data_IF_002768835076
#
_entry.id   IF_002768835076
#
_cell.length_a   1.000
_cell.length_b   1.000
_cell.length_c   1.000
_cell.angle_alpha   90.00
_cell.angle_beta   90.00
_cell.angle_gamma   90.00
#
_symmetry.space_group_name_H-M   'P 1'
#
loop_
_entity.id
_entity.type
_entity.pdbx_description
1 polymer ?
#
# COMPACT_ATOMS: atom_id res chain seq x y z
N UNK A 1 -34.88 28.11 2.21
CA UNK A 1 -34.90 26.67 2.78
C UNK A 1 -34.93 25.99 1.76
N UNK A 2 -33.84 25.15 1.41
CA UNK A 2 -32.70 24.78 2.22
C UNK A 2 -33.42 23.47 2.79
N UNK A 3 -32.91 21.98 2.65
CA UNK A 3 -31.70 21.44 1.74
C UNK A 3 -32.17 19.83 2.32
N UNK A 4 -31.24 19.20 1.65
CA UNK A 4 -29.69 18.91 0.78
C UNK A 4 -29.66 17.62 0.14
N UNK A 5 -29.37 17.47 -1.14
CA UNK A 5 -28.60 16.14 -1.66
C UNK A 5 -27.56 15.44 -0.71
N UNK A 6 -27.68 14.55 -0.28
CA UNK A 6 -26.60 13.73 0.55
C UNK A 6 -26.52 12.70 0.02
N UNK A 7 -24.89 12.03 -0.62
CA UNK A 7 -24.83 10.43 -0.81
C UNK A 7 -23.47 10.64 -1.98
N UNK A 8 -23.41 10.97 -3.13
CA UNK A 8 -22.64 11.18 -3.72
C UNK A 8 -20.94 11.83 -3.87
N UNK A 9 -21.34 13.23 -3.41
CA UNK A 9 -20.22 13.76 -3.62
C UNK A 9 -19.27 14.35 -3.15
N UNK A 10 -19.12 13.32 -1.80
CA UNK A 10 -17.98 13.22 -0.77
C UNK A 10 -16.39 12.30 -1.03
N UNK A 11 -16.64 11.23 -1.97
CA UNK A 11 -15.76 10.57 -2.00
C UNK A 11 -14.83 10.41 -3.13
N UNK A 12 -15.27 11.34 -4.33
CA UNK A 12 -14.20 11.66 -5.49
C UNK A 12 -12.88 12.40 -4.66
N UNK A 13 -13.26 13.79 -4.25
CA UNK A 13 -12.49 14.72 -3.77
C UNK A 13 -11.25 13.85 -2.85
N UNK A 14 -11.86 12.80 -2.51
CA UNK A 14 -10.77 12.17 -0.89
C UNK A 14 -10.00 11.29 -1.97
N UNK A 15 -10.21 10.58 -2.89
CA UNK A 15 -9.20 9.53 -3.62
C UNK A 15 -8.19 10.21 -4.67
N UNK A 16 -8.49 11.54 -5.39
CA UNK A 16 -7.63 12.44 -5.70
C UNK A 16 -6.17 12.95 -4.78
N UNK A 17 -6.56 13.24 -3.28
CA UNK A 17 -5.54 13.68 -2.31
C UNK A 17 -5.29 12.92 -1.38
N UNK A 18 -5.15 11.39 -1.33
CA UNK A 18 -4.24 10.40 -0.71
C UNK A 18 -3.88 9.55 -1.64
N UNK A 19 -3.93 9.22 -2.77
CA UNK A 19 -3.29 8.80 -3.52
C UNK A 19 -3.96 7.19 -3.94
N UNK A 20 -3.75 7.20 -4.86
CA UNK A 20 -4.29 5.69 -5.35
C UNK A 20 -3.51 4.46 -4.78
N UNK A 21 -2.35 4.27 -4.75
CA UNK A 21 -1.02 3.43 -3.90
C UNK A 21 -0.58 3.97 -2.74
N UNK A 22 -0.19 3.78 -1.34
CA UNK A 22 0.23 4.38 -0.75
C UNK A 22 0.87 3.14 0.81
N UNK A 23 2.42 3.53 0.55
CA UNK A 23 3.21 3.07 1.61
C UNK A 23 3.44 4.04 2.87
N UNK A 24 3.43 3.36 3.86
CA UNK A 24 3.86 4.28 5.03
C UNK A 24 4.67 3.79 5.60
N UNK A 25 6.13 3.76 5.56
CA UNK A 25 7.03 3.10 6.86
C UNK A 25 7.03 1.54 6.62
N UNK A 26 7.04 1.43 5.30
CA UNK A 26 6.63 -0.23 5.62
C UNK A 26 8.06 -0.43 5.42
N UNK A 27 7.90 -1.87 6.29
CA UNK A 27 8.76 -2.88 6.56
C UNK A 27 8.32 -4.78 6.17
N UNK A 28 9.07 -5.40 5.98
CA UNK A 28 9.07 -6.79 6.14
C UNK A 28 10.24 -7.70 6.21
N UNK A 29 10.12 -8.78 7.20
CA UNK A 29 11.24 -9.41 7.97
C UNK A 29 10.66 -10.83 6.91
N UNK A 30 10.95 -11.40 6.67
CA UNK A 30 10.82 -12.83 6.17
C UNK A 30 11.57 -13.67 7.40
N UNK A 31 10.97 -14.91 7.63
CA UNK A 31 11.69 -15.64 8.89
C UNK A 31 11.82 -16.52 8.96
N UNK A 32 12.93 -17.50 8.82
CA UNK A 32 12.90 -19.17 8.19
C UNK A 32 13.72 -19.43 9.53
N UNK A 33 12.95 -20.54 10.06
CA UNK A 33 13.70 -21.40 11.21
C UNK A 33 14.87 -20.20 12.10
N UNK A 34 15.57 -20.13 12.28
CA UNK A 34 16.51 -19.10 12.97
C UNK A 34 17.23 -18.30 12.06
N UNK A 35 16.36 -17.83 11.06
CA UNK A 35 17.11 -16.73 9.78
C UNK A 35 16.26 -15.50 10.02
N UNK A 36 15.96 -14.75 10.60
CA UNK A 36 15.81 -13.34 9.87
C UNK A 36 16.33 -12.55 8.84
N UNK A 37 15.71 -11.99 7.45
CA UNK A 37 15.86 -11.37 6.41
C UNK A 37 14.68 -9.95 6.16
N UNK A 38 15.43 -8.93 6.55
CA UNK A 38 14.98 -7.44 6.32
C UNK A 38 14.63 -7.21 4.53
N UNK A 39 13.52 -7.55 4.09
CA UNK A 39 13.39 -7.22 2.63
C UNK A 39 12.85 -5.67 2.14
N UNK A 40 11.89 -5.24 3.21
CA UNK A 40 11.47 -4.05 3.13
C UNK A 40 12.33 -3.40 4.47
N UNK A 41 12.96 -2.32 4.50
CA UNK A 41 13.07 -1.46 5.51
C UNK A 41 12.67 -0.18 5.24
N UNK A 42 11.68 0.61 6.06
CA UNK A 42 11.23 1.54 6.16
C UNK A 42 11.06 2.46 4.54
N UNK A 43 9.82 1.65 3.86
CA UNK A 43 9.56 2.23 2.50
C UNK A 43 8.78 3.23 2.76
N UNK A 44 8.40 4.03 2.22
CA UNK A 44 7.81 5.45 1.69
C UNK A 44 7.55 5.35 0.73
N UNK A 45 6.13 5.32 -0.17
CA UNK A 45 5.92 5.27 -1.56
C UNK A 45 4.44 6.36 -1.47
N UNK A 46 3.89 6.70 -2.31
CA UNK A 46 2.99 7.26 -2.83
C UNK A 46 2.83 7.09 -4.73
N UNK A 47 1.61 6.64 -5.02
CA UNK A 47 1.11 6.82 -6.49
C UNK A 47 0.01 7.52 -6.85
N UNK A 48 -0.25 8.71 -7.74
CA UNK A 48 -1.41 8.86 -7.77
C UNK A 48 -2.27 8.38 -9.15
N UNK A 49 -3.89 8.83 -9.14
CA UNK A 49 -4.21 8.07 -10.44
C UNK A 49 -3.80 8.72 -11.56
N UNK A 50 -3.58 7.31 -12.53
CA UNK A 50 -2.64 7.54 -14.22
C UNK A 50 -1.72 8.09 -13.92
N UNK A 51 -0.65 7.43 -12.99
CA UNK A 51 0.73 7.21 -12.84
C UNK A 51 1.22 6.16 -13.28
N UNK A 52 1.91 6.21 -14.03
CA UNK A 52 2.71 4.99 -14.80
C UNK A 52 4.20 4.21 -13.77
N UNK A 53 4.58 3.70 -12.70
CA UNK A 53 5.82 3.59 -12.35
C UNK A 53 6.23 2.48 -12.75
N UNK A 54 7.64 2.51 -12.60
CA UNK A 54 8.52 1.29 -12.60
C UNK A 54 9.54 1.13 -11.54
N UNK A 55 9.78 -0.24 -11.30
CA UNK A 55 10.32 -0.46 -9.59
C UNK A 55 11.74 -1.28 -10.09
N UNK A 56 12.61 -0.53 -10.60
CA UNK A 56 14.15 -1.28 -10.84
C UNK A 56 15.21 -1.70 -10.00
N UNK A 57 15.86 -2.34 -10.08
CA UNK A 57 16.87 -3.11 -9.08
C UNK A 57 17.82 -4.08 -9.05
N UNK A 58 18.83 -4.74 -8.24
CA UNK A 58 19.27 -5.96 -8.81
C UNK A 58 18.13 -6.79 -8.37
N UNK A 59 18.59 -8.47 -8.26
CA UNK A 59 18.34 -9.68 -7.81
C UNK A 59 18.32 -9.31 -6.00
N UNK A 60 17.08 -9.90 -5.45
CA UNK A 60 16.83 -9.69 -4.09
C UNK A 60 16.35 -8.32 -3.53
N UNK A 61 16.69 -7.00 -4.52
CA UNK A 61 16.70 -6.08 -3.78
C UNK A 61 15.05 -5.50 -3.02
N UNK A 62 14.14 -6.32 -2.86
CA UNK A 62 13.15 -6.65 -2.21
C UNK A 62 12.02 -6.02 -3.33
N UNK A 63 12.15 -5.83 -4.72
CA UNK A 63 10.93 -5.26 -5.81
C UNK A 63 9.64 -6.23 -5.75
N UNK A 64 10.19 -7.76 -5.85
CA UNK A 64 8.45 -8.66 -5.99
C UNK A 64 7.74 -8.13 -4.31
N UNK A 65 8.87 -7.94 -3.32
CA UNK A 65 8.02 -8.46 -1.74
C UNK A 65 7.24 -6.53 -2.08
N UNK A 66 7.74 -5.48 -2.36
CA UNK A 66 6.81 -4.54 -2.97
C UNK A 66 5.97 -4.73 -3.71
N UNK A 67 5.93 -5.43 -4.50
CA UNK A 67 4.34 -5.83 -5.24
C UNK A 67 4.21 -6.80 -4.45
N UNK A 68 4.17 -7.76 -3.76
CA UNK A 68 3.09 -8.85 -3.13
C UNK A 68 2.59 -7.88 -1.85
N UNK A 69 3.03 -6.94 -1.64
CA UNK A 69 2.37 -6.45 -0.44
C UNK A 69 1.44 -5.21 -0.96
N UNK A 70 1.15 -4.73 -1.92
CA UNK A 70 0.59 -3.78 -2.89
C UNK A 70 -0.89 -4.69 -3.45
N UNK A 71 -0.29 -5.66 -3.53
CA UNK A 71 -1.25 -6.68 -4.26
C UNK A 71 -2.82 -7.67 -2.82
N UNK A 72 -1.62 -7.20 -1.79
CA UNK A 72 -2.52 -7.87 -0.48
C UNK A 72 -2.00 -9.74 -0.71
N UNK A 73 -1.36 -9.83 -1.15
CA UNK A 73 -0.50 -11.22 -1.47
C UNK A 73 0.51 -11.57 -0.72
N UNK A 74 1.05 -10.59 0.35
CA UNK A 74 1.48 -10.72 1.64
C UNK A 74 1.06 -9.56 2.33
N UNK A 75 1.43 -9.75 3.49
CA UNK A 75 1.41 -9.05 4.73
C UNK A 75 2.67 -7.95 5.04
N UNK A 76 2.32 -6.81 5.31
CA UNK A 76 3.66 -6.11 6.06
C UNK A 76 4.01 -6.63 7.50
N UNK A 77 5.33 -6.26 7.56
CA UNK A 77 5.38 -6.70 8.98
C UNK A 77 5.35 -5.21 9.92
N UNK A 78 5.78 -4.51 9.34
CA UNK A 78 5.19 -3.32 10.21
C UNK A 78 5.14 -1.67 8.96
N UNK A 79 4.44 -0.99 9.17
CA UNK A 79 4.01 0.30 8.29
C UNK A 79 2.58 -0.01 8.41
N UNK A 80 2.16 0.82 6.89
CA UNK A 80 0.55 0.51 6.74
C UNK A 80 0.64 0.64 5.03
N UNK A 81 0.01 -0.16 4.37
CA UNK A 81 -0.44 -0.19 3.22
C UNK A 81 -2.09 0.24 3.09
N UNK A 82 -2.36 0.68 1.89
CA UNK A 82 -3.40 1.45 1.15
C UNK A 82 -3.74 1.22 -0.29
N UNK A 83 -4.67 0.97 -0.64
CA UNK A 83 -5.12 0.89 -2.30
C UNK A 83 -6.60 1.76 -2.06
N UNK A 84 -6.73 2.65 -2.99
CA UNK A 84 -7.88 3.63 -3.12
C UNK A 84 -8.48 3.49 -2.17
N UNK A 85 -7.49 4.42 -0.84
CA UNK A 85 -7.89 4.80 0.22
C UNK A 85 -8.09 3.80 1.46
N UNK A 86 -8.31 2.44 0.83
CA UNK A 86 -8.89 1.40 1.46
C UNK A 86 -7.54 0.50 2.51
N UNK A 87 -7.40 0.08 3.99
CA UNK A 87 -6.21 -0.12 4.32
C UNK A 87 -6.01 -1.93 4.09
N UNK A 88 -5.07 -2.18 2.72
CA UNK A 88 -5.39 -3.62 2.25
C UNK A 88 -4.84 -4.56 3.51
N UNK A 89 -3.51 -4.06 4.49
CA UNK A 89 -2.80 -4.48 5.23
C UNK A 89 -4.02 -5.28 6.66
N UNK A 90 -4.84 -4.74 6.65
CA UNK A 90 -5.93 -4.88 7.85
C UNK A 90 -7.06 -5.78 7.43
N UNK A 91 -6.97 -6.31 6.10
CA UNK A 91 -7.87 -7.28 5.34
C UNK A 91 -8.31 -8.41 5.85
N UNK A 92 -9.05 -9.11 6.02
CA UNK A 92 -9.14 -11.10 6.45
C UNK A 92 -9.25 -11.18 4.52
N UNK A 93 -8.67 -12.86 4.67
CA UNK A 93 -9.02 -13.41 3.68
C UNK A 93 -10.63 -14.15 4.20
N UNK A 94 -11.34 -13.75 2.86
CA UNK A 94 -12.66 -14.58 3.19
C UNK A 94 -12.71 -15.69 2.30
#
# INVERSE_FOLDING_TARGET
MLSEPKGAERVDEKHEQTGLIRLLGVEKVYRTGTVEFAALRHIDLTIHHGEMVSIVGPSGSGKSTILNVITGIDRVTAGQVSVDGNRIDLMSEE
#
